data_IF_637714236576
#
_entry.id   IF_637714236576
#
_cell.length_a   1.000
_cell.length_b   1.000
_cell.length_c   1.000
_cell.angle_alpha   90.00
_cell.angle_beta   90.00
_cell.angle_gamma   90.00
#
_symmetry.space_group_name_H-M   'P 1'
#
loop_
_entity.id
_entity.type
_entity.pdbx_description
1 polymer ?
#
# COMPACT_ATOMS: atom_id res chain seq x y z
N UNK A 1 4.41 12.82 -3.87
CA UNK A 1 3.14 13.66 -3.81
C UNK A 1 2.06 12.97 -4.14
N UNK A 2 1.15 12.06 -5.33
CA UNK A 2 0.65 11.48 -5.33
C UNK A 2 -0.23 10.90 -4.54
N UNK A 3 0.26 9.84 -3.66
CA UNK A 3 0.10 9.34 -2.75
C UNK A 3 -0.82 10.23 -1.77
N UNK A 4 -0.34 11.10 -1.12
CA UNK A 4 -0.50 12.05 -0.49
C UNK A 4 -2.08 13.10 -0.43
N UNK A 5 -1.74 13.72 -2.12
CA UNK A 5 -2.95 14.01 -2.33
C UNK A 5 -4.19 12.67 -2.51
N UNK A 6 -3.87 11.41 -3.02
CA UNK A 6 -4.91 11.45 -3.35
C UNK A 6 -5.90 10.80 -1.83
N UNK A 7 -5.31 10.69 -0.27
CA UNK A 7 -5.27 11.01 0.53
C UNK A 7 -5.21 9.17 0.58
N UNK A 8 -4.10 8.09 0.21
CA UNK A 8 -4.04 6.98 0.55
C UNK A 8 -2.51 6.92 1.61
N UNK A 9 -2.60 5.83 2.15
CA UNK A 9 -1.41 4.99 2.69
C UNK A 9 -0.64 4.47 1.93
N UNK A 10 -0.86 3.81 0.74
CA UNK A 10 0.28 3.26 0.03
C UNK A 10 -0.13 3.72 -1.57
N UNK A 11 0.91 3.57 -2.42
CA UNK A 11 0.86 3.57 -3.98
C UNK A 11 1.80 2.97 -4.47
N UNK A 12 1.60 1.88 -5.10
CA UNK A 12 2.39 1.01 -5.98
C UNK A 12 2.90 2.26 -7.53
N UNK A 13 4.11 1.70 -8.32
CA UNK A 13 4.33 2.87 -9.39
C UNK A 13 2.97 2.29 -10.89
N UNK A 14 2.85 1.07 -10.42
CA UNK A 14 2.22 0.41 -11.54
C UNK A 14 0.39 1.02 -11.53
N UNK A 15 0.25 1.84 -10.75
CA UNK A 15 -1.40 2.62 -10.14
C UNK A 15 -1.27 4.16 -11.09
N UNK A 16 0.18 4.38 -10.89
CA UNK A 16 0.65 5.29 -11.75
C UNK A 16 0.91 4.91 -13.27
N UNK A 17 0.43 3.84 -13.99
CA UNK A 17 1.28 3.41 -15.18
C UNK A 17 3.07 3.43 -15.25
N UNK A 18 3.45 3.60 -14.32
CA UNK A 18 4.92 3.14 -14.15
C UNK A 18 5.27 1.84 -13.87
N UNK A 19 5.66 0.57 -14.69
CA UNK A 19 5.69 -0.49 -15.00
C UNK A 19 7.14 -1.46 -14.11
N UNK A 20 7.24 -1.28 -12.86
CA UNK A 20 8.69 -1.24 -12.11
C UNK A 20 8.08 -1.76 -10.93
N UNK A 21 9.20 -2.54 -10.24
CA UNK A 21 9.05 -3.17 -9.02
C UNK A 21 9.03 -2.04 -8.04
N UNK A 22 8.58 -1.19 -7.79
CA UNK A 22 8.58 0.49 -6.86
C UNK A 22 7.05 0.02 -5.61
N UNK A 23 7.27 0.72 -4.41
CA UNK A 23 6.36 1.19 -4.02
C UNK A 23 6.58 2.41 -3.20
N UNK A 24 5.49 3.26 -2.35
CA UNK A 24 5.54 3.82 -1.61
C UNK A 24 4.55 3.85 -0.61
N UNK A 25 4.65 3.84 0.97
CA UNK A 25 3.93 3.64 2.13
C UNK A 25 3.87 4.95 3.52
N UNK A 26 3.03 5.13 3.61
CA UNK A 26 3.00 5.35 4.77
C UNK A 26 1.88 5.48 5.74
N UNK A 27 1.60 4.90 7.00
CA UNK A 27 0.76 4.54 7.93
C UNK A 27 1.19 4.99 9.15
N UNK A 28 2.25 6.45 9.20
CA UNK A 28 2.15 6.80 10.16
C UNK A 28 0.87 8.09 10.56
N UNK A 29 0.48 8.40 11.68
CA UNK A 29 -0.46 8.79 12.06
C UNK A 29 -0.15 10.73 11.50
N UNK A 30 0.75 10.78 11.80
CA UNK A 30 1.45 12.37 11.07
C UNK A 30 1.50 12.61 10.00
N UNK A 31 1.57 11.58 9.01
CA UNK A 31 1.88 11.45 7.41
C UNK A 31 3.59 11.66 7.36
N UNK A 32 4.52 11.60 8.23
CA UNK A 32 5.67 11.92 7.95
C UNK A 32 6.86 11.05 7.93
N UNK A 33 6.67 9.90 8.10
CA UNK A 33 7.53 8.54 7.87
C UNK A 33 7.12 8.02 6.76
N UNK A 34 7.74 7.97 5.58
CA UNK A 34 7.28 7.43 4.59
C UNK A 34 8.56 6.06 4.31
N UNK A 35 7.89 5.02 4.29
CA UNK A 35 8.73 3.87 3.38
C UNK A 35 8.79 3.89 2.27
N UNK A 36 9.97 3.75 1.34
CA UNK A 36 10.26 3.30 0.02
C UNK A 36 10.65 2.16 -0.19
N UNK A 37 10.30 1.38 -0.92
CA UNK A 37 10.30 -0.34 -1.39
C UNK A 37 10.95 -0.17 -2.54
N UNK A 38 11.97 -0.30 -3.04
CA UNK A 38 12.71 -0.74 -4.70
C UNK A 38 12.79 -2.26 -5.03
N UNK A 39 12.37 -2.97 -6.09
CA UNK A 39 12.33 -4.21 -5.50
C UNK A 39 12.16 -4.88 -4.72
N UNK A 40 11.13 -4.77 -3.86
CA UNK A 40 10.77 -5.12 -2.70
C UNK A 40 10.65 -7.50 -2.50
N UNK A 41 11.03 -8.31 -2.14
CA UNK A 41 11.05 -9.74 -1.74
C UNK A 41 10.37 -9.87 -0.19
N UNK A 42 9.55 -11.08 -0.82
CA UNK A 42 8.68 -11.54 0.60
C UNK A 42 9.43 -12.46 0.64
N UNK A 43 10.57 -12.30 1.98
CA UNK A 43 11.58 -13.73 2.12
C UNK A 43 10.43 -14.13 3.28
N UNK A 44 9.93 -14.38 3.99
CA UNK A 44 8.98 -14.82 5.03
C UNK A 44 7.47 -13.99 5.16
N UNK A 45 6.53 -15.13 5.47
CA UNK A 45 5.30 -14.56 6.07
C UNK A 45 4.68 -15.61 6.90
N UNK A 46 3.92 -15.35 8.33
CA UNK A 46 3.14 -16.68 9.32
C UNK A 46 2.34 -15.54 9.45
N UNK A 47 1.23 -16.67 10.41
CA UNK A 47 -0.05 -15.76 10.78
C UNK A 47 -0.87 -15.61 9.50
N UNK A 48 -2.32 -15.29 10.24
CA UNK A 48 -3.25 -14.99 9.28
C UNK A 48 -4.30 -13.29 10.26
N UNK A 49 -4.52 -12.52 9.71
CA UNK A 49 -5.30 -11.28 10.14
C UNK A 49 -6.50 -11.43 8.53
N UNK A 50 -7.26 -10.60 9.00
CA UNK A 50 -8.57 -10.15 8.16
C UNK A 50 -8.91 -8.67 8.54
N UNK A 51 -8.55 -7.96 7.84
CA UNK A 51 -9.40 -6.52 7.93
C UNK A 51 -9.85 -6.41 6.61
N UNK A 52 -10.71 -5.04 6.79
CA UNK A 52 -11.06 -4.29 5.82
C UNK A 52 -10.19 -3.38 5.06
N UNK A 53 -9.84 -3.75 3.28
CA UNK A 53 -8.93 -2.53 3.14
C UNK A 53 -9.70 -2.16 1.74
N UNK A 54 -8.90 -0.83 1.32
CA UNK A 54 -9.50 0.34 0.38
C UNK A 54 -8.24 0.45 -1.09
N UNK A 55 -8.65 0.77 -1.73
CA UNK A 55 -7.47 1.10 -3.11
C UNK A 55 -7.64 2.77 -3.75
N UNK A 56 -6.66 2.86 -4.09
CA UNK A 56 -6.59 4.29 -4.56
C UNK A 56 -7.35 3.90 -5.83
N UNK A 57 -6.85 2.86 -6.47
CA UNK A 57 -7.44 2.41 -8.00
C UNK A 57 -9.16 1.80 -8.03
N UNK A 58 -9.63 1.52 -7.46
CA UNK A 58 -10.54 0.95 -6.73
C UNK A 58 -11.80 1.86 -5.50
N UNK A 59 -11.92 3.39 -6.12
CA UNK A 59 -12.72 4.56 -4.78
C UNK A 59 -14.00 3.57 -4.79
N UNK A 60 -14.23 4.06 -3.31
CA UNK A 60 -15.26 3.82 -2.98
C UNK A 60 -16.46 2.62 -2.86
N UNK A 61 -14.81 1.82 -2.62
CA UNK A 61 -15.22 0.20 -2.32
C UNK A 61 -13.97 -0.41 -1.23
N UNK A 62 -14.56 -0.61 -0.17
CA UNK A 62 -14.13 -1.38 1.01
C UNK A 62 -14.23 -3.12 1.07
N UNK A 63 -13.65 -3.82 1.23
CA UNK A 63 -13.40 -5.14 1.60
C UNK A 63 -12.46 -5.78 2.38
N UNK A 64 -13.42 -6.86 3.08
CA UNK A 64 -12.43 -8.01 3.66
C UNK A 64 -11.56 -9.22 3.00
N UNK A 65 -9.88 -8.78 3.63
CA UNK A 65 -9.33 -9.55 2.98
C UNK A 65 -8.19 -9.97 3.78
N UNK A 66 -7.89 -11.00 3.41
CA UNK A 66 -6.79 -11.82 4.15
C UNK A 66 -5.36 -11.98 4.06
N UNK A 67 -4.54 -11.62 5.09
CA UNK A 67 -3.29 -11.04 4.95
C UNK A 67 -2.56 -11.89 5.99
N UNK A 68 -1.23 -12.43 5.51
CA UNK A 68 -0.17 -12.62 6.55
C UNK A 68 0.24 -11.70 8.06
N UNK A 69 -0.11 -12.23 9.17
CA UNK A 69 -0.07 -11.29 10.30
C UNK A 69 1.19 -9.97 10.34
#
# INVERSE_FOLDING_TARGET
ETMYEAKGVGLAATQVNIHQRMLVADVSDERDQPLYLVNPEIVARDGLQESEEGCLSVPGFYESVRRAE
#
